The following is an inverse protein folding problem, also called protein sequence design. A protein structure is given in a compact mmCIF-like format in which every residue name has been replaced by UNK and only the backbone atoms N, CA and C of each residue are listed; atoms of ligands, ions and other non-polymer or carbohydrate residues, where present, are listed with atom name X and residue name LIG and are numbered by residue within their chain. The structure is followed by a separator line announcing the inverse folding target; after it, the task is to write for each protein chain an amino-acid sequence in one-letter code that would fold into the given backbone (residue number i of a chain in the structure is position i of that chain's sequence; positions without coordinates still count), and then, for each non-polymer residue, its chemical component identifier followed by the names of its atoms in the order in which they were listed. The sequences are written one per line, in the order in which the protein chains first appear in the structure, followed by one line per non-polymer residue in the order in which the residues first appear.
data_IF_353200666212
#
_entry.id   IF_353200666212
#
_cell.length_a   1.000
_cell.length_b   1.000
_cell.length_c   1.000
_cell.angle_alpha   90.00
_cell.angle_beta   90.00
_cell.angle_gamma   90.00
#
_symmetry.space_group_name_H-M   'P 1'
#
loop_
_entity.id
_entity.type
_entity.pdbx_description
1 polymer ?
#
# COMPACT_ATOMS: atom_id res chain seq x y z
N UNK A 1 -18.96 6.07 -51.77
CA UNK A 1 -17.84 6.67 -50.70
C UNK A 1 -18.57 6.35 -49.36
N UNK A 2 -18.22 5.08 -48.75
CA UNK A 2 -18.53 4.42 -47.55
C UNK A 2 -18.30 5.89 -46.59
N UNK A 3 -19.34 6.27 -45.30
CA UNK A 3 -19.10 7.09 -44.67
C UNK A 3 -18.41 6.46 -43.24
N UNK A 4 -17.02 5.83 -43.43
CA UNK A 4 -16.15 5.76 -42.04
C UNK A 4 -15.73 6.57 -41.19
N UNK A 5 -15.72 6.15 -40.02
CA UNK A 5 -15.51 6.86 -38.73
C UNK A 5 -14.08 6.61 -38.20
N UNK A 6 -13.08 7.50 -38.67
CA UNK A 6 -11.55 6.96 -37.78
C UNK A 6 -11.62 8.02 -36.55
N UNK A 7 -11.02 7.45 -35.85
CA UNK A 7 -11.00 8.20 -34.34
C UNK A 7 -9.53 7.70 -33.70
N UNK A 8 -8.84 8.46 -33.72
CA UNK A 8 -7.71 8.77 -32.81
C UNK A 8 -7.55 9.09 -31.52
N UNK A 9 -7.02 8.24 -30.52
CA UNK A 9 -6.88 8.81 -28.88
C UNK A 9 -5.57 8.80 -28.44
N UNK A 10 -5.09 9.54 -28.02
CA UNK A 10 -3.50 9.90 -27.45
C UNK A 10 -3.70 10.30 -26.14
N UNK A 11 -2.76 9.88 -25.25
CA UNK A 11 -2.84 10.10 -23.44
C UNK A 11 -1.56 9.50 -22.87
N UNK A 12 -0.64 10.34 -22.21
CA UNK A 12 -0.12 10.04 -21.40
C UNK A 12 -0.34 9.39 -19.96
N UNK A 13 -1.22 8.03 -20.20
CA UNK A 13 -1.55 7.06 -19.43
C UNK A 13 -1.19 5.79 -19.59
N UNK A 14 -0.56 5.03 -18.39
CA UNK A 14 0.13 3.87 -19.07
C UNK A 14 -0.70 2.65 -18.72
N UNK A 15 -2.00 3.19 -18.57
CA UNK A 15 -2.87 1.49 -18.14
C UNK A 15 -4.11 1.79 -19.04
N UNK A 16 -4.65 2.12 -20.61
CA UNK A 16 -5.62 2.36 -21.04
C UNK A 16 -6.95 1.35 -21.23
N UNK A 17 -8.32 1.04 -20.81
CA UNK A 17 -9.43 0.31 -20.82
C UNK A 17 -10.07 0.62 -22.21
N UNK A 18 -9.87 -0.44 -23.29
CA UNK A 18 -10.76 0.44 -23.90
C UNK A 18 -12.30 -0.39 -23.93
N UNK A 19 -13.12 -0.32 -24.27
CA UNK A 19 -14.60 -0.16 -23.61
C UNK A 19 -15.65 -0.07 -24.81
N UNK A 20 -16.61 -0.72 -25.01
CA UNK A 20 -18.01 -0.66 -26.30
C UNK A 20 -17.70 -2.16 -27.24
N UNK A 21 -18.71 -1.66 -27.98
CA UNK A 21 -18.50 -2.48 -28.82
C UNK A 21 -17.79 -2.63 -30.05
N UNK A 22 -16.85 -1.36 -30.11
CA UNK A 22 -15.91 -1.40 -30.88
C UNK A 22 -14.50 -1.20 -30.67
N UNK A 23 -13.54 -1.91 -30.71
CA UNK A 23 -12.01 -1.82 -30.22
C UNK A 23 -11.43 -1.60 -31.35
N UNK A 24 -10.27 -0.70 -30.19
CA UNK A 24 -9.34 -0.11 -31.84
C UNK A 24 -8.88 -0.93 -32.66
N UNK A 25 -8.12 -0.95 -33.83
CA UNK A 25 -8.18 -1.64 -34.96
C UNK A 25 -6.33 -1.76 -34.47
N UNK A 26 -5.71 -0.17 -34.43
CA UNK A 26 -4.61 -0.30 -33.72
C UNK A 26 -4.51 0.47 -32.39
N UNK A 27 -3.44 -0.40 -31.26
CA UNK A 27 -3.49 0.07 -29.81
C UNK A 27 -2.16 -0.37 -29.73
N UNK A 28 -0.86 1.04 -29.36
CA UNK A 28 0.52 1.26 -29.01
C UNK A 28 0.29 1.40 -27.45
N UNK A 29 0.67 0.76 -26.41
CA UNK A 29 0.03 1.29 -25.18
C UNK A 29 2.13 1.17 -24.76
N UNK A 30 2.64 2.01 -23.94
CA UNK A 30 3.74 2.13 -23.04
C UNK A 30 3.22 2.19 -21.62
N UNK A 31 4.71 2.65 -20.70
CA UNK A 31 4.41 2.31 -19.95
C UNK A 31 4.52 4.22 -19.47
N UNK A 32 4.59 4.57 -20.27
CA UNK A 32 4.41 6.31 -20.27
C UNK A 32 3.16 6.80 -21.00
N UNK A 33 2.57 6.02 -22.06
CA UNK A 33 1.57 6.57 -23.01
C UNK A 33 0.80 5.38 -23.25
N UNK A 34 -0.24 6.45 -24.08
CA UNK A 34 -0.94 5.20 -25.19
C UNK A 34 -1.60 5.99 -26.14
N UNK A 35 -1.49 5.51 -27.49
CA UNK A 35 -2.15 5.72 -28.66
C UNK A 35 -2.91 4.74 -28.95
N UNK A 36 -4.23 4.92 -29.42
CA UNK A 36 -5.36 3.89 -29.99
C UNK A 36 -5.66 4.56 -31.33
N UNK A 37 -6.39 3.96 -32.52
CA UNK A 37 -6.94 4.22 -33.54
C UNK A 37 -8.06 3.29 -33.78
N UNK A 38 -9.34 4.15 -34.23
CA UNK A 38 -10.59 3.69 -34.44
C UNK A 38 -10.84 3.53 -36.06
N UNK A 39 -11.01 2.55 -36.35
CA UNK A 39 -11.55 2.69 -37.77
C UNK A 39 -13.04 1.75 -37.61
N UNK A 40 -13.98 2.77 -37.40
CA UNK A 40 -15.57 1.99 -37.40
C UNK A 40 -16.31 2.17 -38.66
N UNK A 41 -16.50 1.11 -39.67
CA UNK A 41 -17.25 1.47 -40.42
C UNK A 41 -18.78 1.54 -40.47
N UNK A 42 -19.20 2.24 -41.55
CA UNK A 42 -20.99 3.11 -41.44
C UNK A 42 -21.63 1.98 -41.08
N UNK A 43 -21.21 0.36 -42.33
CA UNK A 43 -22.43 -0.92 -42.11
C UNK A 43 -21.95 -1.45 -41.14
N UNK A 44 -21.40 -1.41 -40.12
CA UNK A 44 -21.44 -2.06 -39.21
C UNK A 44 -21.52 -1.21 -37.87
N UNK A 45 -22.23 0.16 -37.96
CA UNK A 45 -22.93 1.10 -36.72
C UNK A 45 -24.38 0.42 -36.86
N UNK A 46 -24.65 -0.26 -35.65
CA UNK A 46 -26.60 -0.12 -35.81
C UNK A 46 -27.19 0.65 -35.12
N UNK A 47 -26.50 2.05 -35.65
CA UNK A 47 -27.30 3.38 -35.95
C UNK A 47 -28.45 3.37 -36.74
N UNK A 48 -29.88 4.03 -36.43
CA UNK A 48 -30.73 4.16 -37.31
C UNK A 48 -30.59 5.50 -37.98
N UNK A 49 -30.34 5.48 -39.62
CA UNK A 49 -30.17 6.63 -39.99
C UNK A 49 -31.23 8.05 -40.17
N UNK A 50 -32.39 7.59 -39.44
CA UNK A 50 -33.67 8.10 -39.32
C UNK A 50 -34.43 7.80 -37.92
N UNK A 51 -34.07 8.61 -37.11
CA UNK A 51 -34.97 8.51 -35.75
C UNK A 51 -36.28 8.82 -36.38
N UNK A 52 -36.90 7.62 -36.25
CA UNK A 52 -37.88 7.42 -36.51
C UNK A 52 -39.16 7.41 -35.13
N UNK A 53 -39.33 8.22 -34.87
CA UNK A 53 -40.22 8.88 -33.06
C UNK A 53 -39.24 8.59 -32.01
N UNK A 54 -39.53 9.22 -31.08
CA UNK A 54 -38.31 9.48 -29.91
C UNK A 54 -38.71 8.13 -28.87
N UNK A 55 -38.59 6.65 -29.60
CA UNK A 55 -39.08 6.05 -28.69
C UNK A 55 -37.69 6.04 -27.73
N UNK A 56 -38.04 5.78 -26.32
CA UNK A 56 -37.15 5.77 -24.96
C UNK A 56 -36.37 4.89 -24.88
N UNK A 57 -36.54 3.60 -25.61
CA UNK A 57 -36.08 2.45 -25.25
C UNK A 57 -35.28 1.82 -26.18
N UNK A 58 -34.63 2.83 -27.46
CA UNK A 58 -33.05 2.54 -27.91
C UNK A 58 -32.26 2.48 -27.00
N UNK A 59 -31.60 1.32 -26.65
CA UNK A 59 -30.05 1.62 -26.15
C UNK A 59 -28.79 1.80 -27.01
N UNK A 60 -28.51 2.95 -26.96
CA UNK A 60 -27.31 3.05 -28.19
C UNK A 60 -25.71 2.11 -27.53
N UNK A 61 -26.27 1.49 -26.68
CA UNK A 61 -25.14 1.08 -26.07
C UNK A 61 -23.84 -0.27 -26.63
N UNK A 62 -24.64 -1.01 -27.59
CA UNK A 62 -23.60 -1.28 -29.11
C UNK A 62 -23.26 -1.16 -30.15
N UNK A 63 -23.38 0.74 -29.99
CA UNK A 63 -22.84 1.49 -31.24
C UNK A 63 -21.79 2.40 -30.33
N UNK A 64 -21.43 2.21 -28.92
CA UNK A 64 -20.27 2.78 -28.13
C UNK A 64 -18.84 2.61 -28.36
N UNK A 65 -17.45 3.27 -28.57
CA UNK A 65 -17.18 3.11 -28.46
C UNK A 65 -15.71 3.77 -27.40
N UNK A 66 -15.23 3.71 -26.50
CA UNK A 66 -14.53 4.60 -25.24
C UNK A 66 -13.34 3.85 -24.70
N UNK A 67 -12.70 4.70 -24.06
CA UNK A 67 -11.17 4.37 -23.48
C UNK A 67 -11.75 4.89 -21.80
N UNK A 68 -11.84 3.93 -20.88
CA UNK A 68 -11.61 4.48 -19.75
C UNK A 68 -10.43 3.81 -18.87
N UNK A 69 -9.92 4.64 -17.93
CA UNK A 69 -8.71 5.24 -17.64
C UNK A 69 -9.10 4.18 -16.43
N UNK A 70 -8.17 2.95 -16.08
CA UNK A 70 -7.77 2.32 -14.88
C UNK A 70 -7.04 3.64 -14.01
N UNK A 71 -7.73 3.96 -13.33
CA UNK A 71 -6.67 4.42 -11.95
C UNK A 71 -5.57 3.23 -11.09
N UNK A 72 -4.61 3.55 -11.45
CA UNK A 72 -3.30 3.07 -10.65
C UNK A 72 -4.17 2.04 -9.17
N UNK A 73 -4.28 0.98 -9.06
CA UNK A 73 -5.06 0.03 -8.37
C UNK A 73 -3.85 -0.46 -7.40
N UNK A 74 -2.46 -0.26 -7.66
CA UNK A 74 -1.48 -0.42 -7.23
C UNK A 74 -1.02 -0.05 -4.97
N UNK A 75 -1.00 1.72 -5.40
CA UNK A 75 -0.34 2.09 -4.43
C UNK A 75 -1.53 2.23 -3.11
N UNK A 76 -3.19 2.32 -4.15
CA UNK A 76 -3.85 2.01 -2.99
C UNK A 76 -4.11 0.99 -2.31
N UNK A 77 -4.23 -0.01 -3.07
CA UNK A 77 -4.17 -1.72 -2.54
C UNK A 77 -2.73 -1.92 -1.50
N UNK A 78 -1.78 -1.47 -2.42
CA UNK A 78 0.01 -1.66 -1.31
C UNK A 78 -0.25 -0.97 0.24
N UNK A 79 -1.03 0.44 0.03
CA UNK A 79 -0.96 1.54 1.26
C UNK A 79 -2.30 0.11 2.05
N UNK A 80 -3.35 0.36 1.53
CA UNK A 80 -4.37 -0.76 2.42
C UNK A 80 -3.97 -1.94 2.80
N UNK A 81 -3.18 -2.92 2.25
CA UNK A 81 -2.29 -4.02 2.90
C UNK A 81 -1.21 -3.38 4.11
N UNK A 82 -0.77 -2.53 3.76
CA UNK A 82 0.50 -2.05 4.69
C UNK A 82 -0.35 -1.96 5.82
N UNK A 83 -1.43 -1.27 6.23
CA UNK A 83 -2.71 -1.07 6.93
C UNK A 83 -2.93 -1.89 7.81
N UNK A 84 -2.87 -3.51 7.42
CA UNK A 84 -3.77 -4.58 7.93
C UNK A 84 -2.73 -5.14 8.83
N UNK A 85 -1.36 -4.83 8.11
CA UNK A 85 -0.68 -5.60 8.88
C UNK A 85 -0.43 -4.42 10.30
N UNK A 86 -0.69 -3.41 10.43
CA UNK A 86 -0.49 -2.47 11.49
C UNK A 86 -0.17 -3.13 13.01
N UNK A 87 -1.05 -4.11 13.20
CA UNK A 87 -0.74 -4.26 14.47
C UNK A 87 0.10 -5.18 14.77
N UNK A 88 1.15 -5.97 13.77
CA UNK A 88 2.30 -6.97 14.26
C UNK A 88 3.20 -5.60 14.79
N UNK A 89 3.32 -3.72 13.60
CA UNK A 89 4.50 -3.29 14.15
C UNK A 89 4.09 -2.81 15.45
N UNK A 90 2.94 -2.98 15.89
CA UNK A 90 2.72 -2.12 17.28
C UNK A 90 3.24 -3.21 18.25
N UNK A 91 2.66 -4.29 18.03
CA UNK A 91 3.35 -5.11 19.05
C UNK A 91 4.86 -5.84 19.31
N UNK A 92 5.47 -5.91 17.98
CA UNK A 92 6.58 -5.89 17.75
C UNK A 92 7.56 -4.37 18.60
N UNK A 93 6.64 -3.31 18.43
CA UNK A 93 7.29 -2.62 19.27
C UNK A 93 7.33 -2.50 20.90
N UNK A 94 5.94 -3.07 20.96
CA UNK A 94 5.74 -3.20 22.34
C UNK A 94 6.62 -4.22 22.84
N UNK A 95 6.81 -5.25 22.41
CA UNK A 95 7.54 -6.67 22.55
C UNK A 95 9.60 -5.99 23.03
N UNK A 96 9.52 -4.77 21.58
CA UNK A 96 10.81 -4.65 21.87
C UNK A 96 11.30 -3.63 23.30
N UNK A 97 10.43 -2.43 23.47
CA UNK A 97 10.61 -1.99 24.44
C UNK A 97 10.52 -3.00 25.73
N UNK A 98 9.68 -3.81 25.94
CA UNK A 98 9.33 -4.42 26.98
C UNK A 98 10.84 -5.55 27.15
N UNK A 99 11.52 -6.30 26.11
CA UNK A 99 12.93 -6.64 26.08
C UNK A 99 13.98 -5.96 26.73
N UNK A 100 13.96 -4.31 27.09
CA UNK A 100 14.08 -3.48 26.80
C UNK A 100 14.35 -2.95 28.97
N UNK A 101 13.30 -3.09 28.91
CA UNK A 101 12.91 -3.35 30.14
C UNK A 101 13.15 -4.33 31.10
N UNK A 102 13.53 -5.63 30.37
CA UNK A 102 13.58 -6.78 31.39
C UNK A 102 15.20 -6.84 31.38
N UNK A 103 16.20 -6.44 30.20
CA UNK A 103 17.53 -6.43 30.15
C UNK A 103 17.97 -5.50 30.57
N UNK A 104 17.81 -4.42 31.28
CA UNK A 104 18.19 -3.00 32.03
C UNK A 104 17.71 -3.01 33.32
N UNK A 105 16.33 -3.77 34.04
CA UNK A 105 16.17 -3.91 35.28
C UNK A 105 15.63 -2.69 35.73
N UNK A 106 15.29 -1.70 34.97
CA UNK A 106 14.55 -0.09 35.33
C UNK A 106 13.30 -0.45 34.47
N UNK A 107 12.61 0.07 35.57
CA UNK A 107 11.06 0.34 35.05
C UNK A 107 10.73 1.57 34.58
N UNK A 108 9.75 0.96 33.33
CA UNK A 108 9.80 2.12 32.26
C UNK A 108 8.29 2.86 32.59
N UNK A 109 8.36 4.01 32.30
CA UNK A 109 6.80 4.53 32.88
C UNK A 109 5.68 4.05 31.58
N UNK A 110 4.57 3.68 31.77
CA UNK A 110 4.23 3.55 30.77
C UNK A 110 3.94 4.08 29.57
N UNK A 111 4.58 5.73 29.54
CA UNK A 111 4.53 6.82 28.56
C UNK A 111 5.22 6.15 27.12
N UNK A 112 6.49 5.95 27.46
CA UNK A 112 7.44 5.19 26.06
C UNK A 112 6.85 4.10 24.87
N UNK A 113 6.03 3.33 26.27
CA UNK A 113 5.16 2.47 25.16
C UNK A 113 4.04 3.30 23.97
N UNK A 114 3.36 4.18 24.77
CA UNK A 114 2.58 4.42 24.05
C UNK A 114 3.31 5.56 22.98
N UNK A 115 3.96 5.98 23.21
CA UNK A 115 4.39 7.57 22.49
C UNK A 115 5.55 6.36 21.26
N UNK A 116 5.97 5.18 21.31
CA UNK A 116 6.31 4.14 20.65
C UNK A 116 5.31 4.11 19.69
N UNK A 117 4.08 3.24 20.20
CA UNK A 117 3.26 3.04 19.69
C UNK A 117 2.51 3.91 18.16
N UNK A 118 2.42 5.29 18.96
CA UNK A 118 2.05 6.67 17.60
C UNK A 118 2.92 6.29 16.55
N UNK A 119 4.28 6.48 17.14
CA UNK A 119 5.44 6.58 16.22
C UNK A 119 5.41 6.03 15.09
N UNK A 120 5.02 4.30 15.43
CA UNK A 120 4.12 3.49 14.48
C UNK A 120 3.27 3.74 13.82
N UNK A 121 2.59 4.60 14.35
CA UNK A 121 1.42 5.03 13.24
C UNK A 121 1.29 6.04 12.45
N UNK A 122 2.42 7.19 12.74
CA UNK A 122 2.38 8.43 11.89
C UNK A 122 3.56 7.71 10.57
N UNK A 123 4.15 6.28 10.39
CA UNK A 123 4.71 5.86 9.41
C UNK A 123 3.66 5.47 8.18
N UNK A 124 2.26 4.82 8.76
CA UNK A 124 1.83 4.49 7.59
C UNK A 124 1.04 6.10 6.78
N UNK A 125 0.67 7.00 8.11
CA UNK A 125 0.76 8.34 7.31
C UNK A 125 1.65 9.12 6.29
N UNK A 126 2.56 9.00 6.65
CA UNK A 126 3.90 9.01 5.68
C UNK A 126 3.98 8.31 4.86
N UNK A 127 3.54 6.83 4.55
CA UNK A 127 3.74 5.89 3.88
C UNK A 127 3.07 6.88 2.40
N UNK A 128 1.50 6.70 3.29
CA UNK A 128 0.28 7.38 2.20
C UNK A 128 0.55 8.63 1.57
N UNK A 129 1.03 9.76 2.52
CA UNK A 129 0.90 10.80 1.85
C UNK A 129 2.25 11.13 0.80
N UNK A 130 3.32 10.37 1.29
CA UNK A 130 4.61 9.92 0.27
C UNK A 130 4.03 8.99 -1.17
N UNK A 131 3.50 8.29 -0.82
CA UNK A 131 3.34 7.19 -2.29
C UNK A 131 2.49 8.20 -2.90
N UNK A 132 1.80 9.32 -2.70
CA UNK A 132 0.81 9.73 -3.52
C UNK A 132 1.61 10.54 -4.49
N UNK A 133 3.04 11.13 -4.16
CA UNK A 133 3.73 12.13 -4.57
C UNK A 133 5.08 11.39 -5.49
N UNK A 134 5.18 10.00 -5.09
CA UNK A 134 6.63 9.43 -5.32
C UNK A 134 6.24 7.82 -5.29
N UNK A 135 7.41 6.99 -6.25
CA UNK A 135 7.12 5.58 -6.41
C UNK A 135 6.88 5.15 -4.97
N UNK A 136 5.96 3.78 -4.78
CA UNK A 136 5.80 3.60 -3.29
C UNK A 136 7.07 2.67 -2.79
N UNK A 137 7.98 2.45 -3.42
CA UNK A 137 9.31 1.50 -2.55
C UNK A 137 9.98 2.58 -2.47
N UNK A 138 10.70 4.15 -2.76
CA UNK A 138 11.12 5.04 -2.57
C UNK A 138 10.42 6.09 -1.09
N UNK A 139 8.87 5.93 -1.29
CA UNK A 139 8.13 6.25 -0.34
C UNK A 139 8.22 5.45 0.82
N UNK A 140 8.22 4.17 0.69
CA UNK A 140 8.68 3.02 1.97
C UNK A 140 9.64 3.54 2.34
N UNK A 141 10.78 3.31 1.40
CA UNK A 141 12.13 3.19 2.55
C UNK A 141 12.17 4.66 3.01
N UNK A 142 11.88 5.93 2.26
CA UNK A 142 12.17 7.23 3.25
C UNK A 142 10.94 7.42 4.34
N UNK A 143 9.97 6.81 4.55
CA UNK A 143 9.36 6.64 5.45
C UNK A 143 9.72 5.41 6.65
N UNK A 144 9.92 4.65 6.29
CA UNK A 144 10.55 3.45 7.26
C UNK A 144 12.38 4.36 8.11
N UNK A 145 12.79 5.21 7.20
CA UNK A 145 13.86 5.18 7.63
C UNK A 145 13.89 6.30 8.46
N UNK A 146 12.79 7.11 8.08
CA UNK A 146 13.06 8.37 9.10
C UNK A 146 12.06 7.90 10.55
N UNK A 147 11.17 7.06 10.75
CA UNK A 147 10.83 6.42 11.82
C UNK A 147 11.74 5.51 12.64
N UNK A 148 12.76 4.66 11.55
CA UNK A 148 13.64 4.34 12.30
C UNK A 148 14.73 4.91 12.85
N UNK A 149 14.78 5.86 12.49
CA UNK A 149 15.83 7.02 13.30
C UNK A 149 14.98 7.68 14.31
N UNK A 150 13.67 7.95 14.30
CA UNK A 150 13.08 8.48 15.47
C UNK A 150 12.96 7.61 16.53
N UNK A 151 12.51 6.57 16.21
CA UNK A 151 12.57 5.75 17.40
C UNK A 151 13.78 5.26 18.16
N UNK A 152 14.65 5.02 17.44
CA UNK A 152 16.24 5.02 17.64
C UNK A 152 16.63 6.10 18.51
N UNK A 153 16.39 7.50 17.90
CA UNK A 153 16.95 9.24 18.68
C UNK A 153 16.28 8.92 20.28
N UNK A 154 14.89 8.41 19.99
CA UNK A 154 13.89 8.22 21.02
C UNK A 154 14.30 7.38 22.13
N UNK A 155 14.38 5.85 21.68
CA UNK A 155 15.19 5.15 22.49
C UNK A 155 16.57 5.74 23.41
N UNK A 156 16.84 6.14 22.58
CA UNK A 156 18.79 7.13 23.19
C UNK A 156 18.18 8.24 24.81
N UNK A 157 16.79 8.26 24.52
CA UNK A 157 16.79 9.05 24.81
C UNK A 157 16.26 8.72 26.78
N UNK A 158 15.83 7.38 26.61
CA UNK A 158 15.13 6.41 27.61
C UNK A 158 16.34 5.29 28.22
N UNK A 159 17.48 5.31 27.50
CA UNK A 159 18.64 4.36 27.85
C UNK A 159 19.46 4.68 28.13
N UNK A 160 20.24 4.70 29.33
CA UNK A 160 21.81 5.43 29.89
C UNK A 160 23.01 4.81 28.76
N UNK A 161 22.51 4.19 28.22
CA UNK A 161 23.55 3.64 27.31
C UNK A 161 23.22 3.52 25.56
N UNK A 162 24.32 3.13 24.49
CA UNK A 162 24.33 3.69 23.36
C UNK A 162 23.87 2.17 22.53
N UNK A 163 24.91 1.44 23.04
CA UNK A 163 24.91 -0.34 22.88
C UNK A 163 23.34 -0.77 22.63
N UNK A 164 22.72 -0.23 24.16
CA UNK A 164 20.98 -0.18 24.20
C UNK A 164 20.09 0.23 23.20
N UNK A 165 20.45 1.19 22.69
CA UNK A 165 19.82 1.88 22.08
C UNK A 165 19.79 1.40 20.25
N UNK A 166 21.15 0.96 20.20
CA UNK A 166 21.17 0.06 18.98
C UNK A 166 20.62 -1.21 18.36
N UNK A 167 20.05 -1.58 19.85
CA UNK A 167 19.18 -2.89 19.65
C UNK A 167 17.51 -2.85 19.07
N UNK A 168 17.28 -1.45 19.90
CA UNK A 168 15.91 -0.91 19.23
C UNK A 168 15.73 -1.08 17.74
N UNK A 169 16.89 -0.37 17.16
CA UNK A 169 16.68 0.67 16.15
C UNK A 169 16.72 -0.71 15.10
N UNK A 170 17.36 -1.94 15.66
CA UNK A 170 17.49 -3.20 14.86
C UNK A 170 16.26 -3.75 14.72
N UNK A 171 15.89 -3.67 16.11
CA UNK A 171 14.65 -4.79 16.02
C UNK A 171 13.28 -3.87 15.02
N UNK A 172 13.07 -2.55 15.18
CA UNK A 172 12.46 -1.78 14.49
C UNK A 172 12.89 -2.27 12.60
N UNK A 173 14.12 -1.99 12.51
CA UNK A 173 14.38 -2.36 10.65
C UNK A 173 14.20 -4.03 10.48
N UNK A 174 14.34 -4.76 11.33
CA UNK A 174 13.92 -6.08 10.68
C UNK A 174 12.78 -6.33 10.69
N UNK A 175 11.10 -5.51 11.48
CA UNK A 175 9.98 -5.64 11.17
C UNK A 175 9.99 -5.10 9.82
N UNK A 176 10.68 -3.69 9.88
CA UNK A 176 9.71 -2.78 8.35
C UNK A 176 10.84 -3.51 7.23
N UNK A 177 11.41 -4.87 7.39
CA UNK A 177 12.58 -5.53 6.38
C UNK A 177 11.19 -6.67 6.32
N UNK A 178 10.71 -7.20 7.29
CA UNK A 178 9.53 -8.54 7.27
C UNK A 178 8.07 -7.39 6.75
N UNK A 179 8.11 -6.29 6.59
CA UNK A 179 6.65 -5.79 5.96
C UNK A 179 6.80 -5.75 4.61
N UNK A 180 7.70 -5.28 3.90
CA UNK A 180 8.32 -5.05 2.71
C UNK A 180 8.67 -6.49 2.41
N UNK A 181 8.57 -7.41 2.71
CA UNK A 181 8.47 -8.63 2.28
C UNK A 181 7.21 -9.40 1.78
N UNK A 182 6.19 -8.82 2.98
CA UNK A 182 5.00 -9.06 3.19
C UNK A 182 4.40 -8.35 1.47
N UNK A 183 4.39 -7.20 1.74
CA UNK A 183 4.35 -6.61 0.60
C UNK A 183 4.46 -6.42 -0.58
N UNK A 184 5.92 -7.70 -0.64
CA UNK A 184 6.14 -7.89 -2.47
C UNK A 184 5.82 -9.08 -2.77
N UNK A 185 4.97 -9.76 -1.47
CA UNK A 185 4.02 -11.46 -1.78
C UNK A 185 2.40 -10.72 -1.91
N UNK A 186 2.47 -10.80 -3.37
CA UNK A 186 0.53 -11.17 -3.88
C UNK A 186 -0.39 -11.86 -3.07
N UNK A 187 0.25 -13.30 -3.08
CA UNK A 187 0.14 -14.43 -2.78
C UNK A 187 0.01 -14.85 -1.32
N UNK A 188 0.93 -14.23 -0.42
CA UNK A 188 1.43 -14.94 0.51
C UNK A 188 1.10 -13.83 1.95
N UNK A 189 0.91 -12.70 1.68
CA UNK A 189 0.73 -11.82 2.21
C UNK A 189 0.27 -12.06 3.68
N UNK A 190 -0.56 -12.68 3.52
CA UNK A 190 -1.50 -12.84 4.66
C UNK A 190 -0.91 -13.78 5.65
N UNK A 191 -0.40 -15.15 4.86
CA UNK A 191 0.12 -16.11 5.54
C UNK A 191 1.76 -15.64 6.44
N UNK A 192 2.27 -14.89 5.41
CA UNK A 192 3.79 -14.14 6.02
C UNK A 192 3.15 -13.51 7.64
N UNK A 193 2.24 -12.27 6.84
CA UNK A 193 1.62 -11.41 8.56
C UNK A 193 0.97 -12.32 9.84
N UNK A 194 0.31 -13.43 9.79
CA UNK A 194 -0.33 -14.16 10.42
C UNK A 194 0.98 -14.92 11.16
N UNK A 195 1.45 -15.45 10.66
CA UNK A 195 2.68 -16.13 11.28
C UNK A 195 3.63 -15.23 12.71
N UNK A 196 4.22 -13.75 11.75
CA UNK A 196 4.26 -13.03 12.10
C UNK A 196 3.69 -12.79 13.73
N UNK A 197 2.85 -12.56 13.57
CA UNK A 197 1.38 -12.26 14.46
C UNK A 197 1.87 -12.80 15.48
N UNK A 198 1.81 -14.05 14.98
CA UNK A 198 1.58 -15.45 16.49
C UNK A 198 2.85 -15.76 17.08
N UNK A 199 3.98 -15.28 16.29
CA UNK A 199 5.18 -15.27 16.58
C UNK A 199 5.56 -14.20 17.96
N UNK A 200 5.48 -13.14 17.51
CA UNK A 200 5.57 -11.99 18.22
C UNK A 200 4.74 -12.32 19.60
N UNK A 201 3.70 -12.69 19.23
CA UNK A 201 2.47 -13.02 20.60
C UNK A 201 2.87 -13.77 21.58
N UNK A 202 3.47 -14.86 20.51
CA UNK A 202 4.14 -16.00 21.18
C UNK A 202 4.86 -16.02 22.11
N UNK A 203 6.12 -14.57 21.73
CA UNK A 203 7.49 -14.20 22.57
C UNK A 203 7.06 -13.34 23.59
N UNK A 204 5.78 -12.57 23.19
CA UNK A 204 5.46 -11.74 24.51
C UNK A 204 4.71 -12.70 25.71
N UNK A 205 3.91 -13.31 25.37
CA UNK A 205 3.54 -14.74 26.35
C UNK A 205 4.85 -15.38 26.83
N UNK A 206 5.79 -16.10 26.57
CA UNK A 206 6.91 -16.87 27.11
C UNK A 206 7.69 -15.71 27.75
N UNK A 207 7.95 -14.63 27.74
CA UNK A 207 8.82 -13.65 28.23
C UNK A 207 8.26 -12.89 29.43
N UNK A 208 6.64 -12.76 29.31
CA UNK A 208 5.51 -12.37 30.32
C UNK A 208 5.79 -12.85 31.82
N UNK A 209 5.75 -14.88 31.39
CA UNK A 209 5.50 -15.23 32.26
C UNK A 209 6.79 -15.36 33.35
N UNK A 210 7.68 -14.83 33.62
CA UNK A 210 8.64 -14.88 34.55
C UNK A 210 8.53 -13.08 35.55
N UNK A 211 7.81 -12.34 34.57
CA UNK A 211 7.57 -11.23 35.13
C UNK A 211 6.63 -11.01 36.67
N UNK A 212 7.34 -10.79 37.54
CA UNK A 212 6.37 -10.38 38.97
C UNK A 212 6.40 -9.53 39.17
N UNK A 213 4.72 -8.64 38.48
CA UNK A 213 4.16 -7.42 38.41
C UNK A 213 4.34 -6.83 40.02
N UNK A 214 4.25 -7.69 41.11
CA UNK A 214 3.56 -7.14 42.16
C UNK A 214 4.41 -7.09 43.14
N UNK A 215 5.60 -7.15 43.29
CA UNK A 215 7.02 -6.68 43.89
C UNK A 215 7.06 -5.03 43.94
N UNK A 216 6.43 -4.80 45.30
CA UNK A 216 7.30 -3.08 45.34
C UNK A 216 6.20 -2.48 44.40
#
# INVERSE_FOLDING_TARGET
MGQDTHVSISSDWSSPSFQGSFLPGTSTITDADFSALWGISYLSRDIPLFLKEYNKDYEYTDALFGVNFFRTVDTYALNTRAVKYAILFLLVSFLTLFLLEIFTKKRIHPVPYLLSGIGNAVFYLLLLSLSEQIPFYTAYFIAALGVTIMVTLYSRSLLPSWKKSWYMGLVVTISYVLLYAVLNTESYALLIGSIGSFVVVALIMFLTRKLDWYRE
#
